data_IF_363958654082
#
_entry.id   IF_363958654082
#
_cell.length_a   1.000
_cell.length_b   1.000
_cell.length_c   1.000
_cell.angle_alpha   90.00
_cell.angle_beta   90.00
_cell.angle_gamma   90.00
#
_symmetry.space_group_name_H-M   'P 1'
#
loop_
_entity.id
_entity.type
_entity.pdbx_description
1 polymer ?
#
# COMPACT_ATOMS: atom_id res chain seq x y z
N UNK A 1 -28.54 19.57 14.18
CA UNK A 1 -27.48 18.69 14.31
C UNK A 1 -26.26 18.76 13.19
N UNK A 2 -25.07 18.93 13.35
CA UNK A 2 -24.22 18.86 12.18
C UNK A 2 -23.79 17.49 11.78
N UNK A 3 -23.83 16.78 10.95
CA UNK A 3 -23.27 15.29 10.79
C UNK A 3 -21.85 15.58 10.26
N UNK A 4 -21.12 15.39 11.19
CA UNK A 4 -19.91 14.85 11.53
C UNK A 4 -19.60 13.93 10.56
N UNK A 5 -19.19 13.96 9.63
CA UNK A 5 -18.62 13.12 8.48
C UNK A 5 -17.81 12.55 8.80
N UNK A 6 -17.46 11.47 9.14
CA UNK A 6 -16.29 10.92 9.66
C UNK A 6 -15.80 10.16 8.97
N UNK A 7 -14.45 10.80 8.16
CA UNK A 7 -14.07 9.71 6.68
C UNK A 7 -13.60 8.81 7.18
N UNK A 8 -13.94 7.41 7.21
CA UNK A 8 -12.49 6.31 6.88
C UNK A 8 -11.44 6.02 6.49
N UNK A 9 -10.40 6.02 6.94
CA UNK A 9 -8.67 6.24 6.89
C UNK A 9 -8.77 5.05 5.90
N UNK A 10 -7.61 5.77 5.06
CA UNK A 10 -6.92 3.92 4.30
C UNK A 10 -5.41 4.80 4.30
N UNK A 11 -4.46 3.88 4.64
CA UNK A 11 -3.03 3.82 4.58
C UNK A 11 -2.68 3.53 3.62
N UNK A 12 -1.96 4.87 2.37
CA UNK A 12 -0.80 3.60 1.85
C UNK A 12 0.60 3.99 2.24
N UNK A 13 1.22 2.78 2.29
CA UNK A 13 2.08 2.34 2.83
C UNK A 13 3.61 2.29 1.82
N UNK A 14 4.25 2.57 1.82
CA UNK A 14 5.80 2.72 0.88
C UNK A 14 6.40 2.74 1.56
N UNK A 15 7.72 1.85 0.50
CA UNK A 15 8.66 1.21 1.12
C UNK A 15 9.93 1.47 1.12
N UNK A 16 11.24 0.89 1.32
CA UNK A 16 12.39 1.58 0.53
C UNK A 16 12.75 2.08 -0.87
N UNK A 17 13.51 3.15 -0.98
CA UNK A 17 13.54 3.75 -2.50
C UNK A 17 12.81 4.22 -2.75
N UNK A 18 11.24 4.12 -2.72
CA UNK A 18 10.45 4.64 -3.09
C UNK A 18 10.23 6.62 -3.45
N UNK A 19 10.98 7.22 -2.53
CA UNK A 19 11.44 8.30 -2.25
C UNK A 19 12.06 8.91 -3.59
N UNK A 20 12.89 7.96 -4.29
CA UNK A 20 13.74 7.94 -5.56
C UNK A 20 12.75 7.77 -6.64
N UNK A 21 11.55 7.69 -6.94
CA UNK A 21 10.29 7.22 -8.09
C UNK A 21 10.33 8.55 -9.01
N UNK A 22 10.76 8.30 -10.23
CA UNK A 22 10.80 9.09 -11.19
C UNK A 22 12.25 9.92 -11.17
N UNK A 23 13.01 9.35 -10.70
CA UNK A 23 14.38 9.44 -11.12
C UNK A 23 15.19 8.67 -10.95
N UNK A 24 14.78 6.73 -10.68
CA UNK A 24 15.37 5.88 -10.92
C UNK A 24 14.62 4.79 -11.99
N UNK A 25 15.55 4.51 -12.56
CA UNK A 25 15.80 3.47 -13.68
C UNK A 25 14.26 3.54 -14.42
N UNK A 26 14.16 4.46 -15.24
CA UNK A 26 12.44 5.23 -16.09
C UNK A 26 11.95 3.98 -16.71
N UNK A 27 12.85 2.77 -17.31
CA UNK A 27 12.15 2.34 -18.01
C UNK A 27 11.42 0.67 -17.07
N UNK A 28 11.67 0.63 -16.02
CA UNK A 28 11.20 -0.29 -15.04
C UNK A 28 9.88 0.34 -14.53
N UNK A 29 9.96 1.95 -13.84
CA UNK A 29 9.09 2.71 -12.91
C UNK A 29 8.22 3.84 -13.46
N UNK A 30 8.56 4.12 -14.58
CA UNK A 30 8.01 5.19 -15.21
C UNK A 30 8.59 6.37 -14.93
N UNK A 31 8.12 7.66 -15.19
CA UNK A 31 8.60 9.05 -15.18
C UNK A 31 8.11 9.48 -13.65
N UNK A 32 7.05 8.80 -13.53
CA UNK A 32 6.31 9.47 -12.00
C UNK A 32 7.07 9.88 -10.82
N UNK A 33 7.02 10.68 -10.02
CA UNK A 33 7.36 11.08 -8.86
C UNK A 33 6.43 10.16 -7.72
N UNK A 34 6.80 10.15 -6.42
CA UNK A 34 6.59 9.85 -5.34
C UNK A 34 4.95 10.99 -5.11
N UNK A 35 5.24 11.82 -5.40
CA UNK A 35 4.43 13.28 -5.07
C UNK A 35 2.94 13.11 -6.44
N UNK A 36 3.67 12.66 -7.85
CA UNK A 36 2.42 12.21 -8.47
C UNK A 36 1.49 10.76 -8.07
N UNK A 37 2.01 10.03 -7.09
CA UNK A 37 1.61 8.63 -7.02
C UNK A 37 0.66 9.23 -5.31
N UNK A 38 1.31 10.12 -4.55
CA UNK A 38 0.00 10.88 -3.64
C UNK A 38 -1.05 11.48 -4.08
N UNK A 39 -0.80 12.37 -5.20
CA UNK A 39 -2.05 12.94 -5.66
C UNK A 39 -2.89 11.97 -6.39
N UNK A 40 -2.31 10.90 -7.21
CA UNK A 40 -3.29 9.99 -7.52
C UNK A 40 -3.92 8.99 -6.83
N UNK A 41 -3.50 9.10 -5.52
CA UNK A 41 -3.79 8.17 -4.28
C UNK A 41 -5.30 9.33 -3.50
N UNK A 42 -5.23 10.23 -3.43
CA UNK A 42 -6.01 11.42 -3.22
C UNK A 42 -7.19 11.41 -3.76
N UNK A 43 -6.66 11.77 -5.13
CA UNK A 43 -8.14 12.19 -5.79
C UNK A 43 -8.78 10.49 -6.38
N UNK A 44 -8.18 9.25 -6.18
CA UNK A 44 -9.20 8.30 -5.78
C UNK A 44 -9.74 8.38 -5.01
N UNK A 45 -9.15 8.51 -3.36
CA UNK A 45 -9.75 8.38 -2.26
C UNK A 45 -11.21 9.29 -1.81
N UNK A 46 -10.78 10.46 -2.19
CA UNK A 46 -11.78 11.85 -2.01
C UNK A 46 -13.50 11.40 -2.38
N UNK A 47 -13.29 11.11 -3.72
CA UNK A 47 -15.30 10.91 -3.97
C UNK A 47 -15.82 9.25 -3.56
N UNK A 48 -14.41 8.79 -2.52
CA UNK A 48 -15.30 7.44 -1.92
C UNK A 48 -15.19 7.76 -0.58
N UNK A 49 -14.98 8.83 -0.35
CA UNK A 49 -15.07 9.43 1.35
C UNK A 49 -13.72 8.76 2.05
N UNK A 50 -13.15 8.60 1.54
CA UNK A 50 -11.72 8.32 2.31
C UNK A 50 -10.99 8.82 2.35
N UNK A 51 -9.68 8.62 3.82
CA UNK A 51 -8.78 9.92 4.19
C UNK A 51 -7.85 9.48 4.09
N UNK A 52 -7.15 10.03 3.03
CA UNK A 52 -5.51 9.02 2.83
C UNK A 52 -4.46 10.13 4.06
N UNK A 53 -4.01 8.52 4.40
CA UNK A 53 -2.29 8.67 4.79
C UNK A 53 -1.44 8.08 4.16
N UNK A 54 -0.51 9.16 3.90
CA UNK A 54 0.17 8.51 2.87
C UNK A 54 1.77 8.82 3.19
N UNK A 55 2.77 7.06 3.48
CA UNK A 55 3.42 7.09 4.38
C UNK A 55 4.82 6.69 3.14
N UNK A 56 5.90 7.43 3.06
CA UNK A 56 7.51 6.55 2.83
C UNK A 56 7.99 6.27 3.94
N UNK A 57 8.69 4.68 3.72
CA UNK A 57 9.93 4.91 4.85
C UNK A 57 10.83 3.92 3.97
N UNK A 58 12.22 4.15 4.36
CA UNK A 58 13.07 3.26 3.95
C UNK A 58 13.17 2.58 5.10
N UNK A 59 13.12 2.46 6.45
CA UNK A 59 13.00 1.82 7.93
C UNK A 59 11.63 1.04 7.89
N UNK A 60 12.21 -0.74 7.89
CA UNK A 60 11.33 -1.87 8.10
C UNK A 60 10.74 -1.21 9.24
N UNK A 61 11.33 -1.20 10.99
CA UNK A 61 10.59 -0.65 11.87
C UNK A 61 9.55 0.48 11.45
N UNK A 62 9.68 1.32 10.68
CA UNK A 62 8.75 2.24 11.21
C UNK A 62 7.46 2.15 9.99
N UNK A 63 7.56 0.79 9.17
CA UNK A 63 6.37 0.23 8.34
C UNK A 63 5.74 -0.57 9.34
N UNK A 64 6.30 -1.68 10.05
CA UNK A 64 5.81 -2.46 11.13
C UNK A 64 4.73 -1.75 11.61
N UNK A 65 5.04 -0.24 12.74
CA UNK A 65 4.42 0.46 13.50
C UNK A 65 3.51 1.21 12.70
N UNK A 66 3.68 1.74 11.44
CA UNK A 66 2.63 1.86 10.84
C UNK A 66 1.48 0.94 10.58
N UNK A 67 1.92 -0.29 10.09
CA UNK A 67 0.85 -1.61 10.28
C UNK A 67 0.19 -1.60 11.46
N UNK A 68 0.78 -1.69 12.40
CA UNK A 68 0.36 -2.40 13.93
C UNK A 68 -0.64 -1.12 14.47
N UNK A 69 -0.40 0.13 13.71
CA UNK A 69 -1.46 1.33 14.25
C UNK A 69 -3.07 1.59 13.56
N UNK A 70 -3.10 1.23 12.18
CA UNK A 70 -3.49 1.03 11.38
C UNK A 70 -4.51 -0.46 11.59
N UNK A 71 -4.06 -1.56 12.17
CA UNK A 71 -4.29 -2.35 12.31
C UNK A 71 -5.71 -2.44 13.38
N UNK A 72 -5.10 -1.48 14.59
CA UNK A 72 -5.85 -0.87 15.52
C UNK A 72 -7.02 0.06 15.15
N UNK A 73 -6.81 0.77 14.46
CA UNK A 73 -7.82 1.92 13.22
C UNK A 73 -8.92 0.75 12.84
N UNK A 74 -8.73 -0.33 11.91
CA UNK A 74 -9.11 -1.09 11.28
C UNK A 74 -9.99 -1.62 12.87
N UNK A 75 -9.81 -2.36 13.83
CA UNK A 75 -10.67 -3.03 14.51
C UNK A 75 -11.38 -2.15 15.49
N UNK A 76 -10.98 -0.70 15.40
CA UNK A 76 -12.08 0.39 15.64
C UNK A 76 -12.97 0.62 14.88
N UNK A 77 -12.99 0.05 13.52
CA UNK A 77 -13.53 0.81 12.52
C UNK A 77 -13.84 2.30 12.42
N UNK A 78 -12.34 2.19 11.63
CA UNK A 78 -12.00 3.86 11.74
C UNK A 78 -11.26 3.93 10.45
N UNK A 79 -10.73 2.76 9.93
CA UNK A 79 -9.84 2.56 8.45
C UNK A 79 -10.09 1.20 7.95
N UNK A 80 -10.00 1.00 6.60
CA UNK A 80 -10.53 0.49 5.80
C UNK A 80 -9.09 -0.70 5.83
N UNK A 81 -7.50 -0.60 5.72
CA UNK A 81 -6.93 -1.13 5.26
C UNK A 81 -5.85 -0.45 4.68
N UNK A 82 -4.84 -0.98 4.22
CA UNK A 82 -3.57 -0.86 3.78
C UNK A 82 -3.43 -0.83 1.98
N UNK A 83 -3.02 0.30 1.80
CA UNK A 83 -2.29 -0.22 -0.16
C UNK A 83 -0.49 -0.05 -0.15
N UNK A 84 -0.17 -1.33 0.56
CA UNK A 84 1.54 -1.73 0.51
C UNK A 84 2.13 -1.86 -0.72
N UNK A 85 3.06 -0.84 -0.98
CA UNK A 85 4.27 -1.22 -1.96
C UNK A 85 5.48 -1.35 -0.98
N UNK A 86 5.92 -2.39 -0.64
CA UNK A 86 7.21 -2.78 0.31
C UNK A 86 7.90 -2.33 -0.34
N UNK A 87 7.79 -2.45 -1.55
CA UNK A 87 9.45 -2.53 -2.51
C UNK A 87 10.12 -3.95 -2.48
N UNK A 88 11.66 -3.36 -2.62
CA UNK A 88 12.31 -5.02 -2.28
C UNK A 88 12.13 -5.61 -0.70
N UNK A 89 11.43 -4.88 -0.42
CA UNK A 89 11.10 -5.80 1.27
C UNK A 89 10.41 -7.01 1.00
N UNK A 90 9.57 -6.71 0.61
CA UNK A 90 8.61 -8.21 -0.51
C UNK A 90 9.26 -8.96 -0.27
N UNK A 91 10.18 -9.19 -0.85
CA UNK A 91 11.30 -10.44 -1.06
C UNK A 91 12.41 -10.77 0.02
N UNK A 92 12.04 -10.02 1.01
CA UNK A 92 13.25 -10.31 2.46
C UNK A 92 12.85 -10.20 3.64
N UNK A 93 11.11 -9.40 3.52
CA UNK A 93 10.68 -9.34 5.07
C UNK A 93 9.90 -10.13 5.43
N UNK A 94 10.33 -11.42 6.61
CA UNK A 94 9.59 -12.07 7.17
C UNK A 94 8.70 -10.95 8.58
N UNK A 95 9.54 -9.77 8.95
CA UNK A 95 8.67 -9.39 9.81
C UNK A 95 7.72 -8.66 9.61
N UNK A 96 7.66 -8.13 8.36
CA UNK A 96 6.34 -7.00 7.66
C UNK A 96 5.40 -8.40 7.43
N UNK A 97 5.82 -9.53 6.97
CA UNK A 97 5.04 -10.91 7.10
C UNK A 97 4.21 -10.91 8.29
N UNK A 98 4.63 -10.62 9.28
CA UNK A 98 4.24 -11.37 10.53
C UNK A 98 3.26 -10.15 11.09
N UNK A 99 3.82 -9.00 10.66
CA UNK A 99 2.93 -7.62 11.26
C UNK A 99 2.08 -7.78 10.33
N UNK A 100 1.21 -7.96 9.42
CA UNK A 100 0.18 -7.90 8.80
C UNK A 100 -0.32 -9.01 9.13
N UNK A 101 0.24 -9.95 9.27
CA UNK A 101 -0.60 -11.51 10.19
C UNK A 101 -0.79 -11.38 11.12
N UNK A 102 -0.36 -10.99 12.41
CA UNK A 102 -0.44 -10.13 13.62
C UNK A 102 -1.54 -9.21 14.03
N UNK A 103 -1.69 -8.51 12.89
CA UNK A 103 -2.49 -6.96 12.97
C UNK A 103 -4.02 -8.11 12.36
N UNK A 104 -3.88 -8.53 11.49
CA UNK A 104 -5.01 -9.12 10.53
C UNK A 104 -5.54 -7.65 9.68
N UNK A 105 -4.73 -6.35 9.91
CA UNK A 105 -4.84 -5.44 8.81
C UNK A 105 -4.88 -5.99 7.24
N UNK A 106 -6.03 -5.10 6.32
CA UNK A 106 -6.81 -5.99 5.12
C UNK A 106 -5.54 -4.86 4.89
N UNK A 107 -4.56 -5.94 3.77
CA UNK A 107 -3.54 -5.32 2.86
C UNK A 107 -3.64 -5.65 1.23
N UNK A 108 -3.46 -4.78 0.21
CA UNK A 108 -3.54 -5.16 -1.04
C UNK A 108 -2.02 -4.49 -1.17
N UNK A 109 -0.92 -5.83 -1.70
CA UNK A 109 0.37 -5.68 -2.07
C UNK A 109 -0.09 -5.13 -3.56
N UNK A 110 1.08 -3.91 -4.01
CA UNK A 110 1.29 -3.25 -4.94
C UNK A 110 2.56 -2.77 -5.52
N UNK A 111 2.87 -3.60 -6.53
CA UNK A 111 4.02 -3.06 -7.30
C UNK A 111 3.74 -2.33 -8.49
N UNK A 112 4.93 -1.21 -9.05
CA UNK A 112 4.92 -0.53 -9.78
C UNK A 112 5.07 -1.40 -11.32
N UNK A 113 6.11 -2.32 -11.00
CA UNK A 113 6.66 -2.74 -11.95
C UNK A 113 6.36 -4.21 -12.01
N UNK A 114 6.10 -4.92 -13.18
CA UNK A 114 5.54 -6.29 -13.31
C UNK A 114 6.99 -7.28 -12.69
N UNK A 115 6.87 -7.58 -11.45
CA UNK A 115 7.93 -8.00 -10.79
C UNK A 115 8.18 -9.33 -11.35
N UNK A 116 7.22 -10.23 -12.13
CA UNK A 116 7.29 -11.61 -12.75
C UNK A 116 8.21 -11.21 -13.92
N UNK A 117 8.50 -9.88 -14.52
CA UNK A 117 9.10 -9.80 -16.05
C UNK A 117 10.65 -9.68 -15.60
N UNK A 118 10.92 -9.78 -14.09
CA UNK A 118 12.34 -9.34 -13.71
C UNK A 118 12.71 -10.48 -13.38
N UNK A 119 14.18 -10.35 -12.35
CA UNK A 119 14.94 -11.04 -12.05
C UNK A 119 14.23 -12.31 -11.23
N UNK A 120 14.67 -13.42 -11.14
CA UNK A 120 13.92 -14.65 -10.49
C UNK A 120 13.43 -14.17 -8.97
N UNK A 121 14.74 -13.33 -8.31
CA UNK A 121 15.07 -13.49 -6.80
C UNK A 121 13.28 -12.95 -6.32
N UNK A 122 12.89 -11.68 -7.49
CA UNK A 122 11.59 -10.94 -7.07
C UNK A 122 10.07 -11.70 -7.62
N UNK A 123 10.46 -13.09 -8.00
CA UNK A 123 9.23 -13.52 -8.21
C UNK A 123 8.58 -13.78 -6.73
N UNK A 124 9.34 -13.65 -5.28
CA UNK A 124 8.64 -14.43 -4.60
C UNK A 124 8.39 -13.27 -3.42
N UNK A 125 7.10 -13.53 -3.04
CA UNK A 125 6.77 -12.19 -2.08
C UNK A 125 6.61 -13.03 -0.62
N UNK A 126 6.94 -12.18 0.62
CA UNK A 126 6.54 -12.82 1.83
C UNK A 126 5.66 -11.93 2.57
N UNK A 127 5.03 -11.20 1.47
CA UNK A 127 3.64 -10.53 1.61
C UNK A 127 2.56 -11.02 1.29
N UNK A 128 2.22 -11.73 -0.09
CA UNK A 128 1.50 -12.05 -0.72
C UNK A 128 0.47 -13.14 -0.19
N UNK A 129 1.51 -14.12 0.90
CA UNK A 129 0.34 -14.53 1.67
C UNK A 129 -0.73 -14.84 2.56
N UNK A 130 -0.26 -13.07 3.09
CA UNK A 130 -0.88 -12.57 4.04
C UNK A 130 -1.75 -10.76 3.66
N UNK A 131 -1.54 -10.81 2.35
CA UNK A 131 -2.64 -9.81 1.81
C UNK A 131 -3.38 -10.44 1.41
N UNK A 132 -4.85 -9.43 1.50
CA UNK A 132 -5.93 -9.63 0.64
C UNK A 132 -5.80 -9.89 -1.35
N UNK A 133 -4.68 -9.56 -1.61
CA UNK A 133 -5.16 -9.37 -3.23
C UNK A 133 -3.77 -8.52 -3.51
N UNK A 134 -3.09 -8.94 -4.75
CA UNK A 134 -1.70 -8.51 -5.07
C UNK A 134 -2.40 -7.55 -6.57
N UNK A 135 -1.45 -6.42 -6.59
CA UNK A 135 -1.99 -6.28 -7.94
C UNK A 135 0.04 -5.50 -8.69
N UNK A 136 0.50 -6.20 -9.59
CA UNK A 136 1.80 -5.74 -9.70
C UNK A 136 1.59 -5.48 -11.48
N UNK A 137 2.74 -4.65 -12.14
CA UNK A 137 3.12 -4.39 -12.95
C UNK A 137 2.25 -2.98 -14.12
N UNK A 138 1.51 -2.62 -12.95
CA UNK A 138 0.18 -1.50 -14.07
C UNK A 138 0.34 -0.27 -13.93
N UNK A 139 1.92 -0.02 -13.40
CA UNK A 139 2.01 1.07 -13.39
C UNK A 139 2.12 2.10 -11.43
N UNK A 140 2.02 3.23 -11.64
CA UNK A 140 1.03 4.23 -10.56
C UNK A 140 -0.12 3.74 -10.36
N UNK A 141 -0.78 3.57 -10.99
CA UNK A 141 -2.59 3.05 -11.46
C UNK A 141 -2.87 1.99 -10.59
N UNK A 142 -1.98 1.24 -10.28
CA UNK A 142 -2.02 -0.02 -9.52
C UNK A 142 -2.62 0.72 -7.70
N UNK A 143 -1.96 1.82 -7.64
CA UNK A 143 -2.17 2.48 -6.47
C UNK A 143 -3.46 2.56 -6.52
N UNK A 144 -4.39 3.56 -7.62
CA UNK A 144 -5.63 3.57 -7.28
C UNK A 144 -7.02 2.40 -7.06
N UNK A 145 -6.01 1.39 -8.28
CA UNK A 145 -7.09 0.24 -8.28
C UNK A 145 -7.23 -0.19 -7.30
N UNK A 146 -6.07 -0.41 -6.17
CA UNK A 146 -6.23 -0.85 -4.82
C UNK A 146 -6.63 -0.62 -4.18
N UNK A 147 -6.60 1.09 -4.11
CA UNK A 147 -7.76 2.02 -3.38
C UNK A 147 -9.00 1.44 -3.70
N UNK A 148 -9.55 1.37 -4.98
CA UNK A 148 -11.19 1.21 -5.37
C UNK A 148 -11.22 -0.73 -4.30
N UNK A 149 -10.61 -1.03 -4.81
CA UNK A 149 -11.06 -2.57 -4.69
C UNK A 149 -11.05 -2.95 -2.76
N UNK A 150 -9.95 -2.13 -1.75
CA UNK A 150 -10.56 -1.92 -0.61
C UNK A 150 -11.96 -1.17 -0.68
N UNK A 151 -11.97 -0.03 -1.17
CA UNK A 151 -13.01 0.53 -0.70
C UNK A 151 -14.43 -0.13 -1.03
N UNK A 152 -14.61 -1.21 -1.86
CA UNK A 152 -15.24 -2.17 -2.06
C UNK A 152 -15.28 -3.28 -1.84
N UNK A 153 -14.03 -3.81 -1.30
CA UNK A 153 -14.39 -4.97 -0.59
C UNK A 153 -15.33 -5.46 0.64
N UNK A 154 -15.78 -6.12 0.24
CA UNK A 154 -17.05 -7.12 1.44
C UNK A 154 -16.39 -7.66 2.90
N UNK A 155 -16.51 -7.34 3.55
CA UNK A 155 -15.71 -8.16 5.22
C UNK A 155 -16.56 -9.89 4.77
N UNK A 156 -15.50 -10.70 5.52
CA UNK A 156 -15.87 -12.02 5.26
C UNK A 156 -16.41 -11.59 6.74
#
# INVERSE_FOLDING_TARGET
>A
MPSYTHFMKILILNGPNLNLLGTREPEQYGHASLADVEALCRATATPLGLEVHFVQSNHEGELIDHIHAYGQLCQQGKALGAVFNPGAFTHTSVALHDAVKGTGLPVIETHISNVFAREAFRHHSYLSPVAVGVIAGLGIQGYALAIQALAHRQPK
#
